data_IF_533617139748
#
_entry.id   IF_533617139748
#
_cell.length_a   1.000
_cell.length_b   1.000
_cell.length_c   1.000
_cell.angle_alpha   90.00
_cell.angle_beta   90.00
_cell.angle_gamma   90.00
#
_symmetry.space_group_name_H-M   'P 1'
#
loop_
_entity.id
_entity.type
_entity.pdbx_description
1 polymer ?
#
# COMPACT_ATOMS: atom_id res chain seq x y z
N UNK A 1 1.71 25.04 -7.25
CA UNK A 1 3.05 24.50 -7.31
C UNK A 1 2.89 23.41 -5.99
N UNK A 2 4.15 22.28 -5.67
CA UNK A 2 3.54 21.48 -4.47
C UNK A 2 5.28 21.07 -4.96
N UNK A 3 5.77 20.48 -3.53
CA UNK A 3 6.91 20.34 -3.48
C UNK A 3 7.14 19.34 -1.81
N UNK A 4 7.67 18.05 -1.88
CA UNK A 4 7.84 17.22 -0.43
C UNK A 4 8.92 18.19 0.31
N UNK A 5 8.17 18.47 1.57
CA UNK A 5 8.79 19.01 2.88
C UNK A 5 9.53 18.11 3.70
N UNK A 6 8.79 16.84 3.99
CA UNK A 6 9.47 15.39 4.50
C UNK A 6 9.31 14.19 3.69
N UNK A 7 10.60 13.93 3.11
CA UNK A 7 11.19 12.38 2.75
C UNK A 7 10.22 11.61 3.51
N UNK A 8 9.36 10.24 2.65
CA UNK A 8 9.20 9.06 3.47
C UNK A 8 10.10 8.76 4.15
N UNK A 9 9.65 8.38 5.21
CA UNK A 9 10.60 8.14 6.47
C UNK A 9 9.89 7.10 7.82
N UNK A 10 10.72 5.93 8.36
CA UNK A 10 10.16 5.69 9.55
C UNK A 10 10.22 6.17 11.01
N UNK A 11 11.22 6.84 10.67
CA UNK A 11 11.50 8.57 11.77
C UNK A 11 10.58 9.22 11.85
N UNK A 12 9.32 8.80 12.88
CA UNK A 12 8.57 9.59 13.59
C UNK A 12 8.74 11.39 14.08
N UNK A 13 9.85 10.87 14.66
CA UNK A 13 10.69 11.82 15.07
C UNK A 13 11.14 13.31 14.32
N UNK A 14 11.60 12.70 13.34
CA UNK A 14 12.50 13.60 12.21
C UNK A 14 10.74 14.10 11.25
N UNK A 15 9.70 13.63 11.29
CA UNK A 15 8.26 13.54 10.56
C UNK A 15 7.88 15.14 12.08
N UNK A 16 7.56 14.48 13.00
CA UNK A 16 6.89 15.45 13.66
C UNK A 16 7.73 16.79 13.36
N UNK A 17 9.16 17.16 13.33
CA UNK A 17 10.17 18.09 13.67
C UNK A 17 9.49 19.05 12.19
N UNK A 18 9.24 18.39 10.84
CA UNK A 18 9.01 19.15 9.37
C UNK A 18 7.20 19.34 10.24
N UNK A 19 6.62 18.67 10.23
CA UNK A 19 5.18 19.13 10.72
C UNK A 19 5.64 20.22 11.76
N UNK A 20 5.84 20.88 12.59
CA UNK A 20 5.91 21.80 13.53
C UNK A 20 6.71 23.27 12.89
N UNK A 21 7.38 22.68 11.74
CA UNK A 21 7.98 24.06 11.07
C UNK A 21 6.89 24.57 9.51
N UNK A 22 5.94 23.36 10.06
CA UNK A 22 4.45 24.45 8.80
C UNK A 22 4.22 25.53 9.31
N UNK A 23 4.62 26.40 7.84
CA UNK A 23 3.99 27.75 7.49
C UNK A 23 2.99 28.17 7.06
N UNK A 24 1.95 28.69 7.06
CA UNK A 24 1.08 28.93 5.27
C UNK A 24 1.81 29.94 4.49
N UNK A 25 3.01 30.94 5.41
CA UNK A 25 4.17 31.57 3.83
C UNK A 25 5.16 30.83 3.34
N UNK A 26 4.78 28.97 3.99
CA UNK A 26 6.18 29.06 2.91
C UNK A 26 5.91 28.80 1.84
N UNK A 27 4.35 28.76 1.25
CA UNK A 27 4.30 28.67 -0.40
C UNK A 27 3.95 30.22 -0.45
N UNK A 28 5.02 30.56 -1.72
CA UNK A 28 4.91 31.56 -2.11
C UNK A 28 4.04 32.21 -3.13
N UNK A 29 3.33 31.33 -3.64
CA UNK A 29 1.90 31.68 -4.51
C UNK A 29 0.29 30.73 -3.58
N UNK A 30 -0.87 31.81 -3.80
CA UNK A 30 -1.63 31.69 -3.40
C UNK A 30 -2.31 30.20 -4.60
N UNK A 31 -3.72 29.46 -3.91
CA UNK A 31 -4.03 28.78 -4.84
C UNK A 31 -3.50 27.43 -3.88
N UNK A 32 -4.83 26.77 -4.28
CA UNK A 32 -4.61 24.92 -4.22
C UNK A 32 -4.59 24.41 -5.45
N UNK A 33 -3.94 23.54 -5.70
CA UNK A 33 -3.24 22.06 -6.93
C UNK A 33 -3.26 21.30 -6.39
N UNK A 34 -4.55 20.38 -6.16
CA UNK A 34 -4.61 19.32 -6.25
C UNK A 34 -4.11 18.32 -7.06
N UNK A 35 -4.20 18.48 -8.00
CA UNK A 35 -3.43 17.38 -8.90
C UNK A 35 -1.90 17.70 -9.17
N UNK A 36 -1.13 19.07 -8.84
CA UNK A 36 0.36 19.12 -8.70
C UNK A 36 0.75 18.37 -7.23
N UNK A 37 0.11 18.40 -6.00
CA UNK A 37 0.19 17.29 -5.17
C UNK A 37 0.10 16.36 -5.21
N UNK A 38 -0.84 15.34 -6.06
CA UNK A 38 -0.83 14.15 -6.58
C UNK A 38 0.08 13.52 -6.77
N UNK A 39 0.42 14.74 -8.32
CA UNK A 39 1.74 13.86 -9.09
C UNK A 39 3.26 14.08 -8.16
N UNK A 40 3.29 14.91 -7.02
CA UNK A 40 4.49 15.57 -6.29
C UNK A 40 4.51 14.27 -5.29
N UNK A 41 3.29 13.64 -4.48
CA UNK A 41 3.44 12.38 -3.82
C UNK A 41 3.30 11.11 -4.30
N UNK A 42 3.41 11.16 -5.55
CA UNK A 42 3.12 9.65 -6.78
C UNK A 42 5.31 9.64 -7.09
N UNK A 43 5.53 10.79 -7.35
CA UNK A 43 6.93 10.83 -7.50
C UNK A 43 7.66 10.44 -6.47
N UNK A 44 7.18 10.59 -5.55
CA UNK A 44 7.98 10.49 -3.43
C UNK A 44 8.07 8.82 -3.47
N UNK A 45 7.17 8.49 -3.72
CA UNK A 45 6.73 6.37 -3.73
C UNK A 45 7.92 6.03 -4.19
N UNK A 46 9.08 5.58 -3.44
CA UNK A 46 10.07 4.67 -3.76
C UNK A 46 9.75 3.40 -4.42
N UNK A 47 10.44 3.09 -5.65
CA UNK A 47 9.86 2.11 -6.80
C UNK A 47 10.06 0.69 -6.04
N UNK A 48 11.13 0.45 -5.41
CA UNK A 48 11.76 -0.83 -5.20
C UNK A 48 10.76 -1.91 -4.80
N UNK A 49 9.85 -2.14 -4.02
CA UNK A 49 8.71 -3.02 -3.67
C UNK A 49 7.33 -2.90 -3.98
N UNK A 50 6.45 -3.72 -4.54
CA UNK A 50 4.76 -3.36 -4.91
C UNK A 50 4.16 -3.23 -3.34
N UNK A 51 4.94 -2.40 -2.46
CA UNK A 51 3.75 -2.24 -1.44
C UNK A 51 2.92 -1.45 -1.61
N UNK A 52 1.77 -1.29 -0.74
CA UNK A 52 0.55 -1.10 -0.59
C UNK A 52 1.20 0.65 -0.61
N UNK A 53 0.71 1.55 -1.58
CA UNK A 53 0.83 2.91 -1.35
C UNK A 53 -0.09 3.58 -0.77
N UNK A 54 0.27 4.06 0.30
CA UNK A 54 -1.35 5.11 0.63
C UNK A 54 -1.03 6.32 0.60
N UNK A 55 -1.93 7.80 0.21
CA UNK A 55 -1.70 8.82 -0.09
C UNK A 55 -3.07 9.20 1.00
N UNK A 56 -3.19 10.43 1.65
CA UNK A 56 -3.86 10.86 2.71
C UNK A 56 -3.84 12.45 2.43
N UNK A 57 -4.59 13.11 1.34
CA UNK A 57 -5.27 14.38 1.25
C UNK A 57 -5.99 14.91 2.15
N UNK A 58 -5.33 16.04 3.10
CA UNK A 58 -6.11 16.96 3.87
C UNK A 58 -6.26 18.62 3.05
N UNK A 59 -7.78 18.62 3.05
CA UNK A 59 -8.12 19.79 2.11
C UNK A 59 -9.31 20.43 2.58
N UNK A 60 -9.73 21.70 1.89
CA UNK A 60 -11.49 21.86 1.92
C UNK A 60 -11.69 21.90 0.23
N UNK A 61 -10.96 20.76 -0.38
CA UNK A 61 -11.78 20.51 -1.53
C UNK A 61 -11.49 21.59 -2.79
N UNK A 62 -11.04 23.08 -2.54
CA UNK A 62 -11.25 23.99 -3.42
C UNK A 62 -10.44 24.21 -4.85
N UNK A 63 -10.24 23.35 -5.24
CA UNK A 63 -9.01 23.21 -6.19
C UNK A 63 -9.16 24.40 -7.45
N UNK A 64 -8.25 24.74 -7.67
CA UNK A 64 -8.01 26.60 -8.58
C UNK A 64 -6.61 25.90 -9.88
N UNK A 65 -6.61 24.79 -10.03
CA UNK A 65 -5.71 24.76 -11.30
C UNK A 65 -5.62 22.71 -11.28
N UNK A 66 -5.57 22.67 -12.80
CA UNK A 66 -5.66 21.38 -13.15
C UNK A 66 -7.03 20.59 -13.33
N UNK A 67 -6.81 19.43 -13.38
CA UNK A 67 -7.90 18.28 -13.56
C UNK A 67 -7.20 16.96 -12.25
N UNK A 68 -8.14 17.03 -10.89
CA UNK A 68 -7.32 16.07 -9.88
C UNK A 68 -8.20 14.81 -9.78
N UNK A 69 -9.10 14.83 -10.79
CA UNK A 69 -9.80 13.69 -11.02
C UNK A 69 -8.87 12.62 -12.21
N UNK A 70 -8.52 13.29 -13.50
CA UNK A 70 -6.79 12.54 -14.04
C UNK A 70 -5.98 11.86 -12.99
N UNK A 71 -5.48 13.41 -12.50
CA UNK A 71 -4.04 13.06 -11.54
C UNK A 71 -4.39 11.70 -10.84
N UNK A 72 -5.86 11.18 -9.77
CA UNK A 72 -5.93 9.96 -9.19
C UNK A 72 -6.12 9.38 -9.99
N UNK A 73 -6.72 8.85 -11.14
CA UNK A 73 -6.64 8.14 -11.75
C UNK A 73 -4.98 7.27 -12.52
N UNK A 74 -4.12 8.70 -12.78
CA UNK A 74 -3.03 7.98 -12.89
C UNK A 74 -2.26 7.70 -11.73
N UNK A 75 -2.52 7.89 -10.61
CA UNK A 75 -2.22 7.43 -9.28
C UNK A 75 -2.87 5.91 -8.88
N UNK A 76 -3.83 5.74 -9.08
CA UNK A 76 -4.67 4.69 -8.94
C UNK A 76 -3.71 2.93 -9.72
N UNK A 77 -3.10 3.91 -11.56
CA UNK A 77 -2.75 3.07 -12.02
C UNK A 77 -1.44 2.62 -11.93
N UNK A 78 -0.93 3.38 -10.81
CA UNK A 78 1.11 3.15 -9.96
C UNK A 78 -0.01 2.11 -8.43
N UNK A 79 -1.18 1.72 -8.39
CA UNK A 79 -1.53 0.87 -7.28
C UNK A 79 -1.82 2.28 -5.72
N UNK A 80 -1.68 3.62 -6.13
CA UNK A 80 -1.61 4.44 -5.38
C UNK A 80 -3.02 4.25 -4.62
N UNK A 81 -3.37 4.38 -3.59
CA UNK A 81 -4.80 4.29 -3.12
C UNK A 81 -5.34 5.65 -1.80
N UNK A 82 -5.37 6.79 -2.67
CA UNK A 82 -5.67 8.26 -2.07
C UNK A 82 -7.21 8.03 -0.76
N UNK A 83 -6.91 8.38 0.38
CA UNK A 83 -7.94 8.39 1.22
C UNK A 83 -7.68 10.27 0.89
N UNK A 84 -9.18 10.90 1.26
CA UNK A 84 -9.24 12.37 1.15
C UNK A 84 -9.84 12.86 2.87
N UNK A 85 -9.30 13.74 3.12
CA UNK A 85 -9.90 14.33 3.93
C UNK A 85 -10.21 15.40 4.34
N UNK A 86 -11.58 16.43 4.18
CA UNK A 86 -12.16 17.21 3.95
C UNK A 86 -12.28 18.16 5.73
N UNK A 87 -11.76 19.17 5.12
CA UNK A 87 -11.75 20.47 6.49
C UNK A 87 -12.53 21.54 5.90
N UNK A 88 -13.77 22.14 6.70
CA UNK A 88 -14.19 22.89 6.72
C UNK A 88 -15.91 22.85 6.74
N UNK A 89 -16.91 23.50 6.07
CA UNK A 89 -18.04 23.87 6.36
C UNK A 89 -18.58 23.81 4.62
N UNK A 90 -19.31 22.78 4.33
CA UNK A 90 -19.95 22.57 3.24
C UNK A 90 -20.76 23.86 2.79
N UNK A 91 -21.64 24.31 3.57
CA UNK A 91 -22.23 25.85 3.75
C UNK A 91 -21.37 26.84 3.49
N UNK A 92 -19.80 27.43 3.74
CA UNK A 92 -19.68 27.79 3.34
C UNK A 92 -18.87 28.90 4.48
N UNK A 93 -17.56 29.12 4.75
CA UNK A 93 -17.17 30.47 6.01
C UNK A 93 -16.54 31.60 5.57
N UNK A 94 -16.42 32.74 6.17
CA UNK A 94 -15.60 33.74 5.96
C UNK A 94 -13.72 33.19 6.33
N UNK A 95 -13.04 33.67 5.78
CA UNK A 95 -11.81 33.62 5.86
C UNK A 95 -11.29 34.69 6.81
N UNK A 96 -11.14 34.39 7.91
CA UNK A 96 -10.60 35.68 9.16
C UNK A 96 -9.37 36.21 8.57
N UNK A 97 -9.60 37.66 8.73
CA UNK A 97 -7.79 38.38 8.90
C UNK A 97 -7.18 38.77 9.97
N UNK A 98 -6.30 38.75 10.75
CA UNK A 98 -5.26 38.61 11.53
C UNK A 98 -4.02 39.92 11.33
N UNK A 99 -4.16 41.03 12.51
CA UNK A 99 -2.67 41.62 12.11
C UNK A 99 -1.67 40.74 12.61
N UNK A 100 -0.11 41.96 12.88
CA UNK A 100 0.91 41.01 13.10
C UNK A 100 1.05 40.60 14.68
N UNK A 101 -0.36 41.31 15.35
CA UNK A 101 -0.09 41.25 16.68
C UNK A 101 -1.63 40.43 17.09
N UNK A 102 -2.04 39.63 16.18
CA UNK A 102 -3.04 38.67 16.31
C UNK A 102 -4.31 39.21 16.40
N UNK A 103 -4.65 40.13 16.40
CA UNK A 103 -5.95 40.71 16.43
C UNK A 103 -6.65 40.85 15.28
N UNK A 104 -8.24 39.91 15.44
CA UNK A 104 -9.00 40.07 14.18
C UNK A 104 -9.06 41.14 13.91
N UNK A 105 -8.46 41.68 12.55
CA UNK A 105 -9.10 43.25 11.68
C UNK A 105 -10.48 42.82 10.60
N UNK A 106 -10.77 41.60 11.01
CA UNK A 106 -12.37 41.62 9.70
C UNK A 106 -11.86 40.72 9.23
N UNK A 107 -12.00 39.89 7.85
CA UNK A 107 -12.15 39.07 7.21
C UNK A 107 -11.70 39.49 5.46
N UNK A 108 -11.00 38.55 5.06
CA UNK A 108 -10.05 38.25 3.69
C UNK A 108 -11.08 38.63 2.46
N UNK A 109 -10.41 39.76 2.04
CA UNK A 109 -11.51 40.50 0.90
C UNK A 109 -11.10 39.66 -0.54
N UNK A 110 -11.44 39.92 -1.78
CA UNK A 110 -11.63 39.86 -3.31
C UNK A 110 -10.38 41.52 -3.63
N UNK A 111 -10.30 41.56 -5.21
CA UNK A 111 -9.82 42.28 -5.33
C UNK A 111 -10.96 42.93 -5.59
N UNK A 112 -12.24 43.01 -6.13
CA UNK A 112 -13.58 43.55 -5.89
C UNK A 112 -14.15 44.00 -4.55
N UNK A 113 -13.20 43.84 -3.25
CA UNK A 113 -13.68 44.24 -1.93
C UNK A 113 -14.86 43.77 -1.41
N UNK A 114 -15.61 42.24 -1.74
CA UNK A 114 -16.22 41.00 -1.40
C UNK A 114 -15.35 40.59 -0.63
N UNK A 115 -16.27 39.74 0.30
CA UNK A 115 -15.62 38.88 1.64
C UNK A 115 -16.00 37.39 0.72
N UNK A 116 -14.29 37.05 1.01
CA UNK A 116 -13.98 35.61 0.46
C UNK A 116 -14.52 34.41 1.99
N UNK A 117 -15.39 33.69 0.97
CA UNK A 117 -15.64 32.73 1.23
C UNK A 117 -15.28 31.54 1.26
N UNK A 118 -15.01 30.52 1.74
CA UNK A 118 -14.22 29.06 1.51
C UNK A 118 -15.45 28.30 1.62
N UNK A 119 -15.57 27.18 0.67
CA UNK A 119 -16.50 25.90 1.08
C UNK A 119 -15.73 24.71 0.63
N UNK A 120 -16.40 23.98 1.51
CA UNK A 120 -15.87 22.30 1.43
C UNK A 120 -16.27 21.92 0.11
N UNK A 121 -15.58 21.05 -1.00
CA UNK A 121 -15.97 20.75 -1.70
C UNK A 121 -15.53 18.80 -1.76
N UNK A 122 -16.67 18.51 -1.18
CA UNK A 122 -16.94 17.50 -0.83
C UNK A 122 -17.22 16.10 -2.18
N UNK A 123 -17.72 16.98 -3.07
CA UNK A 123 -18.17 16.01 -3.87
C UNK A 123 -16.86 16.15 -5.13
N UNK A 124 -15.94 16.57 -5.19
CA UNK A 124 -14.03 16.79 -5.58
C UNK A 124 -13.44 15.68 -4.60
N UNK A 125 -13.73 15.31 -3.73
CA UNK A 125 -12.85 14.84 -2.48
C UNK A 125 -13.51 13.15 -2.72
N UNK A 126 -14.66 13.02 -3.11
CA UNK A 126 -15.53 11.58 -2.58
C UNK A 126 -15.17 11.13 -3.81
N UNK A 127 -14.81 11.93 -5.20
CA UNK A 127 -14.50 11.63 -6.35
C UNK A 127 -13.04 11.02 -6.81
N UNK A 128 -12.41 11.93 -5.99
CA UNK A 128 -11.01 11.39 -6.07
C UNK A 128 -10.65 9.82 -5.15
N UNK A 129 -11.36 10.00 -3.96
CA UNK A 129 -11.32 8.51 -3.60
C UNK A 129 -11.32 7.71 -4.17
N UNK A 130 -13.06 7.43 -4.47
CA UNK A 130 -13.27 6.77 -5.00
C UNK A 130 -12.60 6.22 -6.52
N UNK A 131 -11.91 7.44 -7.23
CA UNK A 131 -10.81 6.66 -8.17
C UNK A 131 -9.99 5.96 -8.03
N UNK A 132 -9.24 5.51 -6.59
CA UNK A 132 -8.18 4.70 -6.11
C UNK A 132 -8.98 3.86 -5.20
N UNK A 133 -10.06 3.19 -5.13
CA UNK A 133 -10.46 2.79 -3.91
C UNK A 133 -10.35 3.19 -2.49
N UNK A 134 -10.10 4.54 -2.42
CA UNK A 134 -9.98 4.79 -0.86
C UNK A 134 -11.34 5.21 -0.76
N UNK A 135 -11.50 6.42 0.81
CA UNK A 135 -12.10 6.93 1.13
C UNK A 135 -12.04 8.07 1.32
N UNK A 136 -13.45 8.73 1.90
CA UNK A 136 -13.54 10.14 1.87
C UNK A 136 -14.28 10.61 3.70
N UNK A 137 -13.50 11.18 4.06
CA UNK A 137 -13.71 11.56 5.28
C UNK A 137 -14.26 12.71 5.78
N UNK A 138 -14.66 13.80 6.71
CA UNK A 138 -14.60 14.87 7.19
C UNK A 138 -14.03 15.17 8.32
N UNK A 139 -13.34 16.39 8.49
CA UNK A 139 -12.19 16.26 9.60
C UNK A 139 -13.66 17.12 10.63
N UNK A 140 -13.60 15.64 11.52
CA UNK A 140 -14.15 16.31 13.20
C UNK A 140 -13.19 16.25 14.17
N UNK A 141 -14.26 16.96 15.47
CA UNK A 141 -13.22 17.07 16.20
C UNK A 141 -12.55 15.62 17.38
N UNK A 142 -12.96 14.83 17.08
CA UNK A 142 -12.67 13.05 17.26
C UNK A 142 -11.63 12.85 16.53
N UNK A 143 -11.04 11.99 16.98
CA UNK A 143 -10.17 10.94 16.69
C UNK A 143 -10.49 9.87 15.71
N UNK A 144 -11.82 9.84 16.06
CA UNK A 144 -12.69 8.38 15.54
C UNK A 144 -12.44 8.55 13.98
N UNK A 145 -12.39 9.60 13.49
CA UNK A 145 -12.17 9.49 11.57
C UNK A 145 -10.26 9.21 11.27
N UNK A 146 -9.52 9.82 11.93
CA UNK A 146 -8.46 9.08 11.77
C UNK A 146 -8.14 7.55 12.29
N UNK A 147 -8.62 7.24 13.15
CA UNK A 147 -8.43 5.87 13.43
C UNK A 147 -9.12 4.71 12.66
N UNK A 148 -10.17 5.24 11.62
CA UNK A 148 -10.44 4.58 10.78
C UNK A 148 -9.78 4.77 9.67
N UNK A 149 -9.15 5.78 9.32
CA UNK A 149 -7.89 5.65 7.97
C UNK A 149 -6.57 4.58 8.06
N UNK A 150 -6.31 4.69 9.52
CA UNK A 150 -5.22 3.78 9.72
C UNK A 150 -5.59 2.77 10.06
N UNK A 151 -6.76 2.24 10.34
CA UNK A 151 -7.48 1.04 10.84
C UNK A 151 -7.50 0.02 9.06
N UNK A 152 -7.72 1.13 8.02
CA UNK A 152 -7.85 0.79 6.47
C UNK A 152 -6.87 0.38 5.90
N UNK A 153 -5.62 1.30 6.41
CA UNK A 153 -4.77 1.17 5.35
C UNK A 153 -3.66 -0.05 6.39
N UNK A 154 -3.71 -0.25 7.44
CA UNK A 154 -3.12 -1.29 8.09
C UNK A 154 -4.21 -2.79 7.76
N UNK A 155 -5.05 -2.28 7.38
CA UNK A 155 -6.04 -3.68 6.59
C UNK A 155 -5.44 -3.87 5.57
N UNK A 156 -4.90 -2.77 4.34
CA UNK A 156 -4.27 -3.27 3.61
C UNK A 156 -3.43 -4.17 3.02
N UNK A 157 -2.43 -4.16 4.22
CA UNK A 157 -1.10 -5.11 4.45
C UNK A 157 -1.82 -6.09 4.34
N UNK A 158 -2.99 -6.77 5.70
CA UNK A 158 -3.11 -8.27 5.52
C UNK A 158 -4.05 -8.52 4.48
N UNK A 159 -5.11 -7.98 3.82
CA UNK A 159 -5.71 -8.87 2.56
C UNK A 159 -4.63 -9.26 1.92
N UNK A 160 -3.31 -8.79 1.36
CA UNK A 160 -2.54 -9.61 0.40
C UNK A 160 -1.88 -10.79 0.52
N UNK A 161 -1.41 -10.75 2.02
CA UNK A 161 -0.76 -12.04 2.87
C UNK A 161 -1.80 -13.06 2.53
N UNK A 162 -2.67 -12.83 2.84
CA UNK A 162 -3.80 -13.75 2.48
C UNK A 162 -3.98 -14.30 1.03
N UNK A 163 -3.62 -13.35 0.17
CA UNK A 163 -3.87 -14.35 -1.22
C UNK A 163 -2.53 -14.63 -1.76
N UNK A 164 -1.45 -14.21 -1.22
CA UNK A 164 -0.07 -14.89 -0.69
C UNK A 164 0.24 -15.86 0.17
N UNK A 165 -0.51 -16.67 0.23
CA UNK A 165 -0.03 -17.81 1.02
C UNK A 165 0.88 -18.08 -0.50
N UNK A 166 1.77 -17.92 0.08
CA UNK A 166 3.26 -18.93 -0.56
C UNK A 166 2.70 -20.08 -0.80
N UNK A 167 2.18 -20.80 -2.17
CA UNK A 167 2.50 -21.96 -2.52
C UNK A 167 3.84 -22.32 -2.16
N UNK A 168 4.35 -23.10 -0.42
CA UNK A 168 5.69 -23.65 -0.31
C UNK A 168 5.02 -24.72 -0.49
N UNK A 169 6.25 -26.03 -2.29
CA UNK A 169 6.31 -26.65 -2.19
C UNK A 169 6.78 -27.51 -1.02
N UNK A 170 6.09 -28.00 -0.48
CA UNK A 170 6.76 -29.07 0.49
C UNK A 170 7.52 -30.54 0.01
N UNK A 171 8.53 -30.47 0.09
CA UNK A 171 9.44 -31.41 -0.81
C UNK A 171 8.68 -32.92 -0.18
N UNK A 172 7.90 -33.59 -0.26
CA UNK A 172 7.76 -34.58 -0.54
C UNK A 172 8.43 -36.01 -1.06
N UNK A 173 9.67 -35.74 -1.65
CA UNK A 173 10.29 -36.34 -2.88
C UNK A 173 10.75 -37.38 -1.84
N UNK A 174 10.77 -37.40 0.24
CA UNK A 174 11.29 -38.24 1.08
C UNK A 174 10.52 -39.92 1.23
N UNK A 175 8.86 -39.76 0.91
CA UNK A 175 8.35 -40.95 0.67
C UNK A 175 8.72 -41.37 -0.52
N UNK A 176 8.93 -41.29 -1.76
CA UNK A 176 9.41 -41.68 -2.58
C UNK A 176 10.94 -41.95 -3.09
N UNK A 177 12.16 -41.58 -2.02
CA UNK A 177 13.38 -41.77 -2.05
C UNK A 177 13.19 -43.32 -0.80
N UNK A 178 12.26 -43.47 0.25
CA UNK A 178 12.22 -44.24 1.05
C UNK A 178 11.67 -45.50 0.37
N UNK A 179 10.81 -45.41 -0.38
CA UNK A 179 10.04 -46.65 -1.28
C UNK A 179 11.59 -46.91 -1.85
N UNK A 180 11.78 -46.20 -2.83
CA UNK A 180 12.86 -46.62 -3.88
C UNK A 180 13.90 -47.79 -2.26
N UNK A 181 15.10 -47.02 -2.24
CA UNK A 181 15.36 -47.45 -0.74
C UNK A 181 14.98 -48.88 -0.24
N UNK A 182 13.59 -49.15 0.11
CA UNK A 182 13.13 -50.27 0.32
C UNK A 182 13.53 -51.09 -0.54
N UNK A 183 12.78 -50.62 -1.76
CA UNK A 183 13.16 -52.03 -2.85
C UNK A 183 14.38 -52.04 -3.58
N UNK A 184 15.16 -51.05 -3.57
CA UNK A 184 16.54 -52.00 -3.57
C UNK A 184 17.39 -52.59 -2.81
N UNK A 185 16.84 -52.92 -0.93
CA UNK A 185 17.09 -53.49 -0.22
C UNK A 185 16.89 -54.86 -0.44
N UNK A 186 15.56 -54.79 -0.47
CA UNK A 186 14.72 -56.20 -0.71
C UNK A 186 14.95 -56.93 -1.86
N UNK A 187 15.67 -56.43 -3.41
CA UNK A 187 16.27 -56.49 -4.74
C UNK A 187 17.89 -57.40 -4.14
N UNK A 188 18.11 -56.61 -3.41
CA UNK A 188 19.64 -57.64 -2.83
C UNK A 188 19.26 -58.75 -1.96
N UNK A 189 18.58 -59.01 -1.04
CA UNK A 189 17.60 -60.04 -0.46
C UNK A 189 17.35 -61.36 -1.33
N UNK A 190 16.41 -60.88 -2.09
CA UNK A 190 16.40 -61.75 -3.02
C UNK A 190 17.41 -62.38 -4.12
N UNK A 191 17.32 -61.54 -4.66
CA UNK A 191 18.92 -61.88 -5.59
C UNK A 191 19.58 -62.75 -5.53
N UNK A 192 19.98 -62.97 -4.02
CA UNK A 192 21.00 -64.38 -3.25
C UNK A 192 20.46 -65.21 -3.16
N UNK A 193 18.64 -65.16 -2.95
CA UNK A 193 18.30 -66.53 -2.76
C UNK A 193 18.36 -67.10 -4.33
N UNK A 194 18.01 -66.31 -5.55
CA UNK A 194 18.28 -67.42 -6.48
C UNK A 194 19.28 -67.50 -7.28
N UNK A 195 20.61 -66.49 -7.15
CA UNK A 195 21.52 -66.85 -7.41
C UNK A 195 21.98 -68.61 -6.69
N UNK A 196 21.57 -68.63 -5.69
CA UNK A 196 22.13 -69.72 -4.81
C UNK A 196 21.37 -70.79 -5.53
N UNK A 197 20.17 -70.33 -5.32
CA UNK A 197 19.36 -71.63 -6.00
C UNK A 197 19.62 -72.15 -7.52
N UNK A 198 19.67 -70.96 -8.25
CA UNK A 198 20.46 -71.37 -9.88
C UNK A 198 21.51 -72.07 -9.84
N UNK A 199 22.71 -72.02 -9.19
CA UNK A 199 23.92 -73.04 -9.14
C UNK A 199 23.71 -73.89 -8.45
N UNK A 200 23.06 -74.53 -7.26
CA UNK A 200 22.83 -75.71 -6.94
C UNK A 200 21.71 -76.51 -8.11
N UNK A 201 20.68 -75.84 -8.76
CA UNK A 201 20.24 -76.46 -9.94
C UNK A 201 20.96 -77.19 -11.01
N UNK A 202 22.35 -76.02 -11.05
CA UNK A 202 23.06 -76.77 -12.24
C UNK A 202 24.07 -77.43 -11.53
N UNK A 203 24.27 -77.62 -10.46
CA UNK A 203 25.34 -78.78 -9.61
C UNK A 203 24.52 -80.58 -9.93
N UNK A 204 23.13 -79.93 -9.63
CA UNK A 204 22.32 -81.32 -9.87
C UNK A 204 22.43 -81.76 -10.47
N UNK A 205 22.04 -80.54 -11.81
CA UNK A 205 21.95 -81.07 -13.08
C UNK A 205 23.16 -81.34 -14.20
N UNK A 206 24.31 -81.03 -13.34
CA UNK A 206 25.67 -81.82 -13.93
C UNK A 206 26.15 -83.58 -13.06
N UNK A 207 25.31 -83.23 -12.04
CA UNK A 207 25.18 -85.04 -11.49
C UNK A 207 24.92 -85.95 -11.90
N UNK A 208 23.63 -85.17 -12.69
CA UNK A 208 22.37 -86.48 -13.33
C UNK A 208 23.24 -86.63 -15.18
N UNK A 209 23.55 -85.48 -15.93
CA UNK A 209 24.47 -86.06 -16.92
C UNK A 209 26.01 -86.84 -16.58
N UNK A 210 26.04 -86.99 -15.69
CA UNK A 210 27.82 -87.74 -15.61
C UNK A 210 27.18 -89.20 -14.79
N UNK A 211 26.18 -89.72 -14.43
CA UNK A 211 25.79 -91.11 -14.17
C UNK A 211 25.08 -91.84 -15.10
#
# INVERSE_FOLDING_TARGET
LAFVQCPLTLDYGAARLFLNDLDIGAVPQPGTAISVAIETARKSFVDTERNHKALIIITDGEDHEGDPLEAAREAAKEGVVIYTVGTGSPNGAPIPEFDKNGNNVGYKRDRSGQIITTRLDITTLEKIAAETGGKFHIASTGQDELDKIYDEIYGMDKKELSAREFTQFENRFQIFLAIALILLTLETLLSERRRIRQVRAAEAAEVEEKA
#
